data_IF_751212738420
#
_entry.id   IF_751212738420
#
_cell.length_a   1.000
_cell.length_b   1.000
_cell.length_c   1.000
_cell.angle_alpha   90.00
_cell.angle_beta   90.00
_cell.angle_gamma   90.00
#
_symmetry.space_group_name_H-M   'P 1'
#
loop_
_entity.id
_entity.type
_entity.pdbx_description
1 polymer ?
#
# COMPACT_ATOMS: atom_id res chain seq x y z
N UNK A 1 7.14 -7.01 -7.02
CA UNK A 1 7.12 -8.56 -5.44
C UNK A 1 8.51 -8.98 -6.22
N UNK A 2 8.34 -9.45 -4.67
CA UNK A 2 9.78 -10.33 -3.82
C UNK A 2 9.06 -11.83 -3.59
N UNK A 3 9.96 -12.66 -3.16
CA UNK A 3 10.21 -13.77 -2.49
C UNK A 3 11.05 -13.92 -1.39
N UNK A 4 10.23 -14.41 -0.36
CA UNK A 4 11.33 -14.34 1.00
C UNK A 4 12.34 -15.72 0.59
N UNK A 5 13.22 -16.11 2.20
CA UNK A 5 13.50 -17.45 2.30
C UNK A 5 13.02 -18.67 2.11
N UNK A 6 11.64 -18.65 2.32
CA UNK A 6 10.78 -19.21 2.74
C UNK A 6 10.06 -20.01 1.12
N UNK A 7 10.14 -19.22 0.53
CA UNK A 7 9.23 -19.56 -0.68
C UNK A 7 8.00 -18.43 -0.82
N UNK A 8 7.91 -17.69 0.24
CA UNK A 8 6.58 -17.05 0.35
C UNK A 8 6.92 -15.51 -0.72
N UNK A 9 5.59 -15.34 -1.42
CA UNK A 9 5.69 -14.35 -2.20
C UNK A 9 5.49 -13.14 -1.00
N UNK A 10 6.13 -12.02 -1.32
CA UNK A 10 5.79 -10.74 -0.13
C UNK A 10 5.53 -9.54 -1.45
N UNK A 11 3.99 -9.48 -1.30
CA UNK A 11 3.17 -8.53 -2.72
C UNK A 11 3.79 -6.85 -2.26
N UNK A 12 2.84 -6.09 -3.04
CA UNK A 12 3.12 -4.64 -2.86
C UNK A 12 2.86 -4.17 -1.42
N UNK A 13 1.68 -4.60 -0.92
CA UNK A 13 1.44 -3.74 0.48
C UNK A 13 2.60 -4.05 1.45
N UNK A 14 2.97 -4.91 1.40
CA UNK A 14 4.20 -6.00 2.33
C UNK A 14 4.93 -4.80 1.97
N UNK A 15 5.61 -4.77 1.00
CA UNK A 15 6.78 -3.94 0.53
C UNK A 15 6.34 -2.57 0.44
N UNK A 16 5.51 -1.92 0.47
CA UNK A 16 5.26 -0.57 0.97
C UNK A 16 5.39 -0.43 2.59
N UNK A 17 4.99 -1.52 3.69
CA UNK A 17 4.49 -1.43 4.32
C UNK A 17 5.94 -1.12 5.09
N UNK A 18 7.04 -2.54 4.79
CA UNK A 18 8.22 -2.49 5.45
C UNK A 18 9.22 -1.11 4.91
N UNK A 19 8.84 -0.88 3.65
CA UNK A 19 9.57 0.79 3.18
C UNK A 19 9.01 1.77 4.29
N UNK A 20 7.83 1.99 4.51
CA UNK A 20 7.36 3.40 5.28
C UNK A 20 7.51 3.08 6.94
N UNK A 21 7.68 1.31 6.76
CA UNK A 21 8.07 1.60 8.72
C UNK A 21 9.55 1.46 8.63
N UNK A 22 10.49 0.93 7.92
CA UNK A 22 11.70 1.27 7.62
C UNK A 22 12.36 2.97 8.00
N UNK A 23 11.17 3.64 6.98
CA UNK A 23 11.54 5.15 7.10
C UNK A 23 11.29 5.97 8.38
N UNK A 24 10.23 5.29 9.19
CA UNK A 24 9.38 5.77 10.25
C UNK A 24 10.24 5.75 11.25
N UNK A 25 10.67 4.09 11.38
CA UNK A 25 11.78 4.02 12.53
C UNK A 25 12.66 5.06 12.51
N UNK A 26 13.14 5.24 11.84
CA UNK A 26 14.52 6.59 11.51
C UNK A 26 14.43 7.95 11.56
N UNK A 27 12.79 8.45 11.66
CA UNK A 27 12.50 9.83 11.72
C UNK A 27 12.67 10.51 10.17
N UNK A 28 12.92 9.17 9.42
CA UNK A 28 13.14 9.52 7.41
C UNK A 28 11.78 9.96 6.69
N UNK A 29 10.55 9.38 7.16
CA UNK A 29 9.20 8.82 6.57
C UNK A 29 8.47 10.61 6.47
N UNK A 30 8.59 11.10 5.76
CA UNK A 30 7.78 12.85 5.21
C UNK A 30 6.22 12.49 5.22
N UNK A 31 5.82 12.43 6.13
CA UNK A 31 4.40 12.37 6.33
C UNK A 31 3.81 11.01 6.79
N UNK A 32 2.54 10.81 5.53
CA UNK A 32 2.44 9.41 5.57
C UNK A 32 2.43 9.01 4.51
N UNK A 33 1.26 7.34 4.40
CA UNK A 33 1.26 6.74 2.75
C UNK A 33 -0.14 6.94 2.20
N UNK A 34 0.39 6.86 1.21
CA UNK A 34 -0.92 7.07 -0.46
C UNK A 34 -0.79 5.22 -0.42
N UNK A 35 -2.25 4.56 -0.29
CA UNK A 35 -2.13 3.40 -1.20
C UNK A 35 -3.25 3.59 -1.89
N UNK A 36 -4.32 2.36 -2.31
CA UNK A 36 -5.34 2.47 -3.47
C UNK A 36 -6.45 1.59 -2.57
N UNK A 37 -7.83 2.05 -3.61
CA UNK A 37 -8.73 1.48 -3.02
C UNK A 37 -8.91 -0.66 -2.62
N UNK A 38 -7.95 -0.78 -3.74
CA UNK A 38 -7.23 -2.29 -3.50
C UNK A 38 -6.83 -2.41 -2.03
N UNK A 39 -5.87 -1.66 -1.74
CA UNK A 39 -5.04 -2.01 -0.44
C UNK A 39 -5.59 -3.04 0.55
N UNK A 40 -5.08 -3.80 0.81
CA UNK A 40 -5.35 -4.65 1.94
C UNK A 40 -5.62 -3.96 3.26
N UNK A 41 -6.89 -4.04 3.90
CA UNK A 41 -7.13 -3.48 5.17
C UNK A 41 -6.09 -3.72 6.11
N UNK A 42 -5.54 -4.61 6.82
CA UNK A 42 -4.04 -4.89 7.11
C UNK A 42 -3.61 -4.12 7.07
N UNK A 43 -3.24 -3.74 6.08
CA UNK A 43 -1.94 -2.26 6.03
C UNK A 43 -2.54 -0.90 6.52
N UNK A 44 -3.86 -0.52 6.64
CA UNK A 44 -4.14 0.25 7.26
C UNK A 44 -4.27 0.26 9.00
N UNK A 45 -5.04 -0.88 8.84
CA UNK A 45 -4.45 -0.92 10.71
C UNK A 45 -2.81 -1.27 11.13
N UNK A 46 -1.95 -1.66 10.27
CA UNK A 46 -0.27 -1.11 10.25
C UNK A 46 0.15 0.22 10.76
N UNK A 47 -0.41 0.56 9.68
CA UNK A 47 -0.44 1.92 9.58
C UNK A 47 -0.41 2.71 10.96
N UNK A 48 -1.96 2.72 11.00
CA UNK A 48 -2.68 3.30 12.11
C UNK A 48 -1.98 2.97 13.67
N UNK A 49 -1.15 1.50 13.79
CA UNK A 49 -1.24 1.49 14.99
C UNK A 49 0.68 1.79 15.12
N UNK A 50 1.09 2.39 13.87
CA UNK A 50 2.71 3.32 13.62
C UNK A 50 2.15 4.58 14.26
N UNK A 51 1.15 4.70 14.14
CA UNK A 51 0.89 6.55 14.30
C UNK A 51 1.05 6.88 12.94
N UNK A 52 1.05 6.45 11.46
CA UNK A 52 1.53 7.25 10.32
C UNK A 52 0.07 7.30 9.65
N UNK A 53 0.26 8.70 9.45
CA UNK A 53 -1.35 8.93 8.25
C UNK A 53 -1.13 7.81 7.02
N UNK A 54 -2.33 7.37 6.64
CA UNK A 54 -2.74 6.63 5.50
C UNK A 54 -3.97 7.25 4.70
N UNK A 55 -4.00 7.09 3.42
CA UNK A 55 -4.71 8.16 2.49
C UNK A 55 -4.93 6.65 1.43
N UNK A 56 -5.99 6.42 1.23
CA UNK A 56 -6.45 5.76 -0.09
C UNK A 56 -6.99 6.48 -1.44
N UNK A 57 -6.01 6.63 -2.50
CA UNK A 57 -6.27 6.75 -3.73
C UNK A 57 -7.07 6.20 -4.68
N UNK A 58 -7.65 6.34 -5.96
CA UNK A 58 -7.97 5.43 -6.45
C UNK A 58 -7.20 4.65 -7.15
N UNK A 59 -7.49 3.50 -7.76
CA UNK A 59 -6.54 2.46 -8.37
C UNK A 59 -6.11 2.89 -10.00
N UNK A 60 -4.59 3.02 -9.25
CA UNK A 60 -3.58 3.35 -10.65
C UNK A 60 -2.71 4.41 -10.34
N UNK A 61 -1.28 4.57 -10.59
CA UNK A 61 0.20 4.83 -10.00
C UNK A 61 -0.22 6.38 -9.89
N UNK A 62 -1.12 6.94 -11.26
CA UNK A 62 -1.63 8.57 -11.31
C UNK A 62 -1.93 9.05 -10.59
N UNK A 63 -2.64 8.10 -10.00
CA UNK A 63 -3.71 8.84 -8.28
C UNK A 63 -3.20 8.69 -7.49
N UNK A 64 -2.11 7.67 -7.18
CA UNK A 64 -0.95 7.67 -5.82
C UNK A 64 -0.38 8.82 -6.07
N UNK A 65 0.38 9.04 -7.40
CA UNK A 65 1.34 9.91 -7.16
C UNK A 65 0.68 11.62 -7.13
N UNK A 66 -0.83 11.85 -7.50
CA UNK A 66 -1.49 13.12 -7.10
C UNK A 66 -1.95 13.05 -6.10
N UNK A 67 -2.27 12.29 -4.95
CA UNK A 67 -2.07 12.08 -3.66
C UNK A 67 -0.84 12.59 -3.08
N UNK A 68 0.13 12.26 -3.32
CA UNK A 68 1.64 12.28 -2.77
C UNK A 68 1.86 13.62 -2.75
N UNK A 69 1.50 14.66 -3.93
CA UNK A 69 2.43 15.42 -4.21
C UNK A 69 1.58 16.32 -3.51
N UNK A 70 0.35 15.95 -3.57
CA UNK A 70 -1.02 17.32 -3.30
C UNK A 70 -0.73 17.24 -1.45
N UNK A 71 -0.92 15.80 -0.81
CA UNK A 71 -0.26 15.84 0.53
C UNK A 71 1.14 16.17 1.11
N UNK A 72 2.09 16.34 0.01
CA UNK A 72 4.01 16.44 0.65
C UNK A 72 4.32 15.25 0.84
N UNK A 73 3.86 14.33 0.70
CA UNK A 73 4.41 12.61 1.00
C UNK A 73 5.19 12.27 0.02
N UNK A 74 5.63 11.22 0.24
CA UNK A 74 6.62 10.67 -0.41
C UNK A 74 6.80 9.20 -0.72
N UNK A 75 6.01 8.72 -0.10
CA UNK A 75 5.84 6.98 -0.29
C UNK A 75 4.30 6.63 -0.40
N UNK A 76 4.38 5.73 -1.40
CA UNK A 76 3.05 5.09 -2.04
C UNK A 76 2.96 4.36 -2.94
N UNK A 77 2.26 3.26 -3.48
CA UNK A 77 1.85 2.30 -4.42
C UNK A 77 0.70 1.32 -4.20
N UNK A 78 1.09 0.37 -5.02
CA UNK A 78 -0.22 -0.37 -5.14
C UNK A 78 0.25 -1.98 -4.53
N UNK A 79 -0.92 -2.74 -4.34
CA UNK A 79 -0.60 -4.09 -4.31
C UNK A 79 -0.17 -5.03 -5.31
N UNK A 80 -0.35 -4.65 -6.55
CA UNK A 80 0.59 -4.85 -7.51
C UNK A 80 1.84 -5.23 -7.13
N UNK A 81 3.03 -4.13 -6.69
CA UNK A 81 4.09 -3.86 -6.82
C UNK A 81 4.63 -2.61 -7.53
N UNK A 82 3.77 -1.61 -7.75
CA UNK A 82 4.30 -0.40 -8.36
C UNK A 82 4.34 0.84 -7.32
N UNK A 83 5.27 0.74 -6.94
CA UNK A 83 5.79 1.68 -6.04
C UNK A 83 6.54 2.96 -6.04
N UNK A 84 6.02 4.02 -5.19
CA UNK A 84 6.72 5.32 -5.56
C UNK A 84 7.37 5.63 -4.53
N UNK A 85 8.45 6.24 -4.40
CA UNK A 85 9.34 6.62 -3.42
C UNK A 85 9.72 8.21 -3.91
N UNK A 86 9.30 9.10 -3.21
CA UNK A 86 9.31 10.70 -3.85
C UNK A 86 10.79 11.22 -3.74
N UNK A 87 10.78 11.01 -2.76
CA UNK A 87 12.48 11.02 -2.07
C UNK A 87 13.48 10.93 -2.81
N UNK A 88 13.47 9.68 -3.93
CA UNK A 88 14.27 8.98 -4.29
C UNK A 88 14.60 9.41 -5.93
N UNK A 89 13.01 9.21 -6.34
CA UNK A 89 12.25 8.85 -8.02
C UNK A 89 11.39 9.82 -8.17
N UNK A 90 11.42 10.73 -9.19
CA UNK A 90 9.76 10.96 -9.88
C UNK A 90 8.87 10.63 -10.23
N UNK A 91 8.91 9.06 -10.40
CA UNK A 91 8.25 8.22 -10.96
C UNK A 91 8.13 6.89 -10.30
N UNK A 92 7.17 5.42 -10.10
CA UNK A 92 7.26 4.74 -10.00
C UNK A 92 8.68 3.73 -10.38
N UNK A 93 9.34 3.27 -9.75
CA UNK A 93 10.56 2.71 -10.70
C UNK A 93 11.03 1.34 -9.69
N UNK A 94 10.69 0.01 -10.45
CA UNK A 94 11.01 -1.20 -9.43
C UNK A 94 12.82 -1.55 -9.00
N UNK A 95 13.25 -0.84 -9.49
CA UNK A 95 14.49 -1.11 -9.17
C UNK A 95 14.74 -0.14 -7.58
N UNK A 96 14.80 1.10 -8.11
CA UNK A 96 14.76 1.85 -6.89
C UNK A 96 14.00 1.88 -5.83
N UNK A 97 12.41 0.96 -5.59
CA UNK A 97 12.19 0.10 -4.58
C UNK A 97 12.49 -0.98 -4.24
N UNK A 98 13.21 -1.66 -5.22
CA UNK A 98 13.77 -2.76 -4.34
C UNK A 98 14.70 -2.40 -3.68
N UNK A 99 15.99 -1.54 -3.79
CA UNK A 99 16.67 -1.35 -3.51
C UNK A 99 16.62 -0.70 -1.89
N UNK A 100 15.34 0.31 -1.76
CA UNK A 100 14.69 0.85 -0.54
C UNK A 100 14.39 -0.58 0.20
N UNK A 101 13.67 -1.58 0.25
CA UNK A 101 13.85 -2.53 0.74
C UNK A 101 14.88 -3.56 1.01
N UNK A 102 15.47 -3.52 0.48
CA UNK A 102 17.18 -4.08 0.34
C UNK A 102 17.76 -3.42 1.78
N UNK A 103 17.51 -2.27 1.23
CA UNK A 103 18.36 -0.81 2.05
C UNK A 103 17.66 -1.32 3.98
N UNK A 104 16.54 -1.57 4.01
CA UNK A 104 15.62 -1.85 5.28
C UNK A 104 16.30 -3.62 6.04
N UNK A 105 16.25 -4.36 4.97
CA UNK A 105 17.14 -5.60 5.75
C UNK A 105 18.30 -5.08 5.98
N UNK A 106 19.37 -4.37 5.25
CA UNK A 106 20.74 -4.28 5.72
C UNK A 106 20.85 -3.75 7.63
N UNK A 107 19.85 -2.39 6.96
CA UNK A 107 19.89 -1.52 8.36
C UNK A 107 19.31 -2.52 9.40
N UNK A 108 18.31 -3.40 9.35
CA UNK A 108 17.63 -4.04 10.33
C UNK A 108 18.52 -5.13 10.81
N UNK A 109 19.24 -6.16 10.01
CA UNK A 109 19.85 -7.10 10.36
C UNK A 109 18.99 -7.96 10.32
N UNK A 110 17.13 -7.84 9.65
CA UNK A 110 16.72 -8.89 9.43
C UNK A 110 16.11 -9.50 7.73
N UNK A 111 15.51 -10.67 8.58
CA UNK A 111 15.43 -11.07 6.91
C UNK A 111 13.53 -10.50 6.51
N UNK A 112 13.44 -10.70 5.40
CA UNK A 112 12.19 -10.09 4.16
C UNK A 112 10.99 -10.89 5.27
N UNK A 113 11.00 -11.86 5.88
CA UNK A 113 9.85 -12.65 6.46
C UNK A 113 9.25 -11.58 7.44
N UNK A 114 10.36 -11.84 8.56
CA UNK A 114 10.17 -10.98 9.96
C UNK A 114 10.33 -9.64 9.83
N UNK A 115 10.23 -8.68 8.57
CA UNK A 115 10.22 -7.21 8.52
C UNK A 115 8.66 -7.14 7.87
N UNK A 116 8.18 -8.20 7.24
CA UNK A 116 6.61 -8.52 6.70
C UNK A 116 5.65 -8.50 7.93
N UNK A 117 6.13 -9.13 9.28
CA UNK A 117 5.10 -9.59 10.12
C UNK A 117 4.77 -8.43 11.07
N UNK A 118 4.86 -7.08 11.23
CA UNK A 118 4.56 -5.80 11.28
C UNK A 118 2.69 -5.63 10.68
N UNK A 119 2.56 -6.61 9.78
CA UNK A 119 1.28 -6.02 8.41
C UNK A 119 1.06 -7.30 8.71
N UNK A 120 -0.43 -7.45 9.39
CA UNK A 120 -1.08 -8.94 9.09
C UNK A 120 -2.47 -8.65 7.78
N UNK A 121 -1.73 -9.68 7.01
CA UNK A 121 -2.94 -9.67 5.95
C UNK A 121 -4.22 -10.23 6.37
N UNK A 122 -5.41 -9.60 5.95
CA UNK A 122 -6.68 -9.67 5.95
C UNK A 122 -7.30 -10.38 5.17
N UNK A 123 -8.01 -11.63 5.18
CA UNK A 123 -8.69 -12.20 4.00
C UNK A 123 -9.74 -11.04 3.16
N UNK A 124 -9.31 -11.25 1.67
CA UNK A 124 -10.19 -9.74 0.94
C UNK A 124 -10.73 -10.87 -0.28
N UNK A 125 -12.01 -10.54 -0.80
CA UNK A 125 -12.80 -11.37 -1.86
C UNK A 125 -13.07 -9.98 -2.69
N UNK A 126 -12.93 -10.31 -3.87
CA UNK A 126 -13.53 -9.93 -4.85
C UNK A 126 -14.16 -10.34 -5.79
N UNK A 127 -15.72 -9.62 -5.82
CA UNK A 127 -16.72 -10.07 -5.96
C UNK A 127 -16.86 -9.35 -7.43
N UNK A 128 -16.85 -10.03 -8.69
CA UNK A 128 -17.05 -9.07 -10.19
C UNK A 128 -18.58 -9.48 -10.72
N UNK A 129 -19.85 -8.94 -10.57
CA UNK A 129 -20.88 -8.46 -10.83
C UNK A 129 -21.36 -8.25 -12.01
N UNK A 130 -21.73 -9.00 -13.19
CA UNK A 130 -21.96 -8.22 -14.26
C UNK A 130 -23.30 -7.81 -14.14
N UNK A 131 -23.69 -6.39 -15.13
CA UNK A 131 -25.05 -5.70 -15.10
C UNK A 131 -25.21 -5.74 -16.39
N UNK A 132 -27.05 -6.20 -16.44
CA UNK A 132 -27.35 -6.51 -18.00
C UNK A 132 -27.05 -5.16 -19.12
N UNK A 133 -26.80 -4.08 -18.29
CA UNK A 133 -26.73 -2.28 -18.62
C UNK A 133 -25.85 -1.55 -18.10
N UNK A 134 -25.07 -0.25 -18.81
CA UNK A 134 -24.49 0.13 -17.81
C UNK A 134 -25.17 1.35 -17.07
N UNK A 135 -24.95 1.43 -15.31
CA UNK A 135 -25.99 1.91 -14.90
C UNK A 135 -24.85 2.66 -13.44
N UNK A 136 -25.08 3.86 -12.92
CA UNK A 136 -24.53 4.14 -11.39
C UNK A 136 -25.37 3.14 -10.11
N UNK A 137 -24.38 2.37 -10.20
CA UNK A 137 -24.95 0.91 -9.31
C UNK A 137 -25.16 1.70 -7.74
N UNK A 138 -23.99 2.47 -7.75
CA UNK A 138 -23.43 3.50 -6.20
C UNK A 138 -24.64 4.34 -6.04
N UNK A 139 -25.03 5.08 -6.69
CA UNK A 139 -26.22 5.96 -6.61
C UNK A 139 -27.55 5.63 -5.92
N UNK A 140 -27.93 4.18 -6.03
CA UNK A 140 -28.88 3.25 -5.61
C UNK A 140 -29.27 3.24 -4.00
N UNK A 141 -30.09 3.74 -3.61
CA UNK A 141 -30.33 4.04 -2.38
C UNK A 141 -29.91 2.89 -0.78
N UNK A 142 -30.49 1.14 -2.04
CA UNK A 142 -30.54 0.16 -0.97
C UNK A 142 -29.02 -0.43 -1.17
N UNK A 143 -28.42 0.12 -2.44
CA UNK A 143 -26.57 -0.33 -2.32
C UNK A 143 -25.92 0.84 -1.36
N UNK A 144 -26.48 1.62 -1.37
CA UNK A 144 -25.87 2.66 -0.19
C UNK A 144 -26.09 1.90 0.94
N UNK A 145 -27.25 1.52 1.35
CA UNK A 145 -27.60 0.92 2.88
C UNK A 145 -26.74 -0.25 3.23
N UNK A 146 -27.12 -1.22 1.76
CA UNK A 146 -25.74 -2.01 2.12
C UNK A 146 -24.63 -2.20 2.54
N UNK A 147 -23.62 -0.90 2.07
CA UNK A 147 -22.19 -0.78 2.08
C UNK A 147 -22.39 -0.45 3.25
N UNK A 148 -23.14 0.26 3.90
CA UNK A 148 -23.09 1.11 5.34
C UNK A 148 -22.97 -0.38 6.31
N UNK A 149 -24.07 -1.00 5.86
CA UNK A 149 -24.09 -2.15 7.01
C UNK A 149 -23.02 -3.39 6.88
N UNK A 150 -22.12 -3.43 6.39
CA UNK A 150 -21.56 -4.56 5.97
C UNK A 150 -19.85 -3.83 6.58
#
# INVERSE_FOLDING_TARGET
>A
MMVDHLGEVVDGDELIFIIAKSLHDRGGLQGGVVGTLMTNYGFELAMKDLGVDFCRANVGDRYVMAQLKERGWVVGGESSGHILCLDKTSTGDGIVSALQVLSALIQSGKSLSELKKGMVKLPQAMINVRLPEKRDVLGEDKIKAAVVDA
#
